data_IF_691488748750
#
_entry.id   IF_691488748750
#
_cell.length_a   1.000
_cell.length_b   1.000
_cell.length_c   1.000
_cell.angle_alpha   90.00
_cell.angle_beta   90.00
_cell.angle_gamma   90.00
#
_symmetry.space_group_name_H-M   'P 1'
#
loop_
_entity.id
_entity.type
_entity.pdbx_description
1 polymer ?
#
# COMPACT_ATOMS: atom_id res chain seq x y z
N UNK A 1 3.19 -19.16 -2.85
CA UNK A 1 2.73 -17.65 -1.92
C UNK A 1 2.83 -16.35 -3.25
N UNK A 2 3.75 -16.07 -4.08
CA UNK A 2 3.34 -15.23 -5.13
C UNK A 2 2.43 -15.52 -6.10
N UNK A 3 1.87 -16.45 -6.70
CA UNK A 3 0.80 -16.50 -7.57
C UNK A 3 -0.70 -16.07 -6.96
N UNK A 4 -0.59 -16.12 -5.44
CA UNK A 4 -1.75 -15.88 -4.61
C UNK A 4 -1.65 -14.48 -4.52
N UNK A 5 -0.65 -13.05 -4.18
CA UNK A 5 -0.25 -12.05 -4.20
C UNK A 5 -0.17 -10.99 -4.54
N UNK A 6 0.35 -11.82 -5.80
CA UNK A 6 1.13 -11.00 -6.92
C UNK A 6 0.52 -9.56 -7.12
N UNK A 7 -0.74 -9.18 -7.41
CA UNK A 7 -1.81 -8.23 -7.65
C UNK A 7 -1.65 -7.56 -6.84
N UNK A 8 -1.81 -8.15 -5.58
CA UNK A 8 -1.71 -7.12 -4.37
C UNK A 8 -0.40 -6.55 -4.04
N UNK A 9 0.31 -7.08 -3.87
CA UNK A 9 2.11 -6.46 -4.18
C UNK A 9 2.15 -5.14 -5.18
N UNK A 10 1.88 -5.65 -6.60
CA UNK A 10 1.88 -4.58 -7.66
C UNK A 10 0.60 -3.44 -7.41
N UNK A 11 -0.44 -3.68 -6.63
CA UNK A 11 -1.03 -2.72 -6.08
C UNK A 11 -0.12 -1.75 -4.28
N UNK A 12 0.23 -2.44 -3.85
CA UNK A 12 0.16 -2.13 -2.80
C UNK A 12 1.83 -1.02 -3.24
N UNK A 13 2.62 -1.78 -4.28
CA UNK A 13 3.82 -0.99 -4.83
C UNK A 13 3.54 0.81 -5.69
N UNK A 14 2.51 0.39 -6.40
CA UNK A 14 1.74 1.80 -6.44
C UNK A 14 1.94 2.41 -5.86
N UNK A 15 0.48 2.30 -4.70
CA UNK A 15 0.05 3.20 -3.64
C UNK A 15 1.57 4.01 -3.18
N UNK A 16 2.48 3.33 -2.77
CA UNK A 16 3.88 3.68 -1.74
C UNK A 16 4.36 4.54 -2.98
N UNK A 17 4.79 3.91 -4.08
CA UNK A 17 4.97 5.03 -4.81
C UNK A 17 4.59 6.28 -5.09
N UNK A 18 3.28 6.80 -5.26
CA UNK A 18 2.39 7.89 -5.26
C UNK A 18 2.50 8.47 -3.76
N UNK A 19 2.37 7.86 -2.63
CA UNK A 19 2.52 8.62 -1.37
C UNK A 19 4.08 9.37 -1.44
N UNK A 20 4.75 8.57 -1.53
CA UNK A 20 6.21 8.95 -1.77
C UNK A 20 6.67 10.14 -2.94
N UNK A 21 6.58 9.76 -3.85
CA UNK A 21 6.60 10.57 -5.11
C UNK A 21 5.48 11.27 -5.74
N UNK A 22 4.14 11.04 -5.42
CA UNK A 22 3.26 10.97 -6.52
C UNK A 22 3.04 12.73 -6.24
N UNK A 23 2.50 13.70 -7.12
CA UNK A 23 1.80 14.50 -7.07
C UNK A 23 0.58 14.73 -7.23
N UNK A 24 0.12 16.22 -6.98
CA UNK A 24 -1.50 16.06 -7.08
C UNK A 24 -1.98 16.31 -8.63
N UNK A 25 -2.54 15.37 -8.86
CA UNK A 25 -3.38 15.21 -10.22
C UNK A 25 -2.62 14.75 -11.21
N UNK A 26 -1.36 14.34 -10.83
CA UNK A 26 -0.28 13.39 -11.63
C UNK A 26 -0.40 11.85 -10.78
N UNK A 27 0.09 10.78 -12.09
CA UNK A 27 0.23 8.82 -11.44
C UNK A 27 1.64 9.23 -12.21
N UNK A 28 2.71 8.72 -11.03
CA UNK A 28 3.89 8.56 -11.35
C UNK A 28 4.31 7.13 -11.27
N UNK A 29 5.02 7.06 -12.24
CA UNK A 29 5.09 5.41 -12.92
C UNK A 29 6.40 5.07 -12.41
N UNK A 30 6.61 3.65 -12.43
CA UNK A 30 7.97 2.86 -12.13
C UNK A 30 8.64 3.50 -13.51
N UNK A 31 8.87 3.91 -14.20
CA UNK A 31 9.53 4.62 -15.26
C UNK A 31 9.89 5.85 -14.53
N UNK A 32 9.35 6.52 -14.00
CA UNK A 32 9.81 8.04 -13.52
C UNK A 32 8.78 8.94 -14.24
N UNK A 33 8.12 8.75 -15.08
CA UNK A 33 7.19 9.56 -15.69
C UNK A 33 5.99 9.86 -15.03
N UNK A 34 5.66 11.08 -15.27
CA UNK A 34 4.85 11.48 -14.82
C UNK A 34 3.15 11.23 -15.52
N UNK A 35 1.96 10.99 -15.58
CA UNK A 35 1.00 11.28 -16.46
C UNK A 35 -0.14 11.94 -15.75
N UNK A 36 -0.87 12.71 -16.19
CA UNK A 36 -1.87 13.55 -15.74
C UNK A 36 -2.96 12.61 -15.73
N UNK A 37 -3.95 13.26 -14.62
CA UNK A 37 -4.89 12.07 -14.15
C UNK A 37 -6.03 12.17 -15.52
N UNK A 38 -6.32 13.77 -16.06
CA UNK A 38 -6.98 14.29 -16.70
C UNK A 38 -6.74 13.47 -18.21
N UNK A 39 -5.67 12.89 -18.00
CA UNK A 39 -5.34 12.52 -19.80
C UNK A 39 -6.02 11.09 -19.09
N UNK A 40 -5.40 10.23 -18.10
CA UNK A 40 -5.98 9.05 -17.82
C UNK A 40 -7.94 8.82 -18.20
N UNK A 41 -8.28 10.08 -17.52
CA UNK A 41 -9.80 10.24 -17.47
C UNK A 41 -10.28 10.59 -19.23
N UNK A 42 -9.63 10.81 -20.10
CA UNK A 42 -9.91 11.35 -21.30
C UNK A 42 -9.49 10.26 -21.93
N UNK A 43 -8.40 9.54 -21.69
CA UNK A 43 -7.96 8.40 -23.05
C UNK A 43 -8.53 7.24 -22.36
N UNK A 44 -8.53 6.78 -21.19
CA UNK A 44 -8.48 5.38 -20.72
C UNK A 44 -10.44 4.96 -20.29
N UNK A 45 -10.65 4.07 -20.78
CA UNK A 45 -11.86 3.07 -20.66
C UNK A 45 -12.35 3.83 -19.11
N UNK A 46 -13.60 3.57 -18.77
CA UNK A 46 -14.35 3.38 -17.22
C UNK A 46 -13.59 2.80 -16.12
N UNK A 47 -13.44 1.39 -16.84
CA UNK A 47 -13.24 0.37 -15.66
C UNK A 47 -11.32 1.49 -14.98
N UNK A 48 -10.65 1.45 -15.90
CA UNK A 48 -9.08 2.17 -15.80
C UNK A 48 -9.48 3.36 -14.98
N UNK A 49 -10.25 4.28 -15.25
CA UNK A 49 -10.59 5.84 -14.59
C UNK A 49 -11.28 5.47 -13.24
N UNK A 50 -11.93 4.73 -13.41
CA UNK A 50 -12.05 3.70 -11.78
C UNK A 50 -10.99 3.62 -10.37
N UNK A 51 -10.68 2.47 -11.32
CA UNK A 51 -9.20 1.68 -10.26
C UNK A 51 -8.33 3.28 -10.25
N UNK A 52 -8.23 3.41 -11.05
CA UNK A 52 -7.10 5.24 -10.60
C UNK A 52 -7.52 5.89 -9.66
N UNK A 53 -9.05 6.59 -9.64
CA UNK A 53 -9.49 7.61 -8.72
C UNK A 53 -9.64 6.01 -7.65
N UNK A 54 -9.71 5.15 -7.70
CA UNK A 54 -10.14 4.41 -6.06
C UNK A 54 -8.41 4.58 -5.63
N UNK A 55 -7.63 4.42 -6.49
CA UNK A 55 -6.18 4.05 -5.95
C UNK A 55 -6.29 5.65 -5.27
N UNK A 56 -6.01 6.46 -5.95
CA UNK A 56 -5.94 8.04 -6.07
C UNK A 56 -6.57 8.46 -3.82
N UNK A 57 -7.64 8.07 -4.09
CA UNK A 57 -8.08 8.05 -2.62
C UNK A 57 -7.30 7.34 -1.33
N UNK A 58 -7.27 6.18 -1.92
CA UNK A 58 -6.29 5.12 -0.93
C UNK A 58 -4.75 6.33 -0.61
N UNK A 59 -4.04 6.87 -1.78
CA UNK A 59 -3.15 7.82 -1.68
C UNK A 59 -3.26 8.35 -0.90
N UNK A 60 -4.02 9.26 -0.52
CA UNK A 60 -4.76 10.36 0.24
C UNK A 60 -5.05 10.02 1.55
N UNK A 61 -5.51 9.10 1.48
CA UNK A 61 -5.69 8.55 3.20
C UNK A 61 -3.98 7.89 3.47
N UNK A 62 -3.59 7.56 2.88
CA UNK A 62 -2.27 6.76 3.11
C UNK A 62 -1.10 8.10 3.48
N UNK A 63 -1.30 8.71 2.82
CA UNK A 63 -0.56 10.63 3.04
C UNK A 63 -1.12 11.20 4.56
N UNK A 64 -2.25 10.43 4.78
CA UNK A 64 -3.10 11.40 5.87
C UNK A 64 -2.17 10.67 7.09
N UNK A 65 -2.29 9.29 6.85
CA UNK A 65 -1.53 8.60 8.26
C UNK A 65 -0.09 8.49 8.20
N UNK A 66 0.68 9.63 7.39
CA UNK A 66 1.90 9.67 7.01
C UNK A 66 2.83 8.06 7.04
N UNK A 67 1.97 7.33 5.87
CA UNK A 67 2.83 6.10 6.04
C UNK A 67 4.85 6.07 5.74
N UNK A 68 5.01 5.57 6.49
CA UNK A 68 6.76 5.68 5.92
C UNK A 68 6.56 3.92 5.40
N UNK A 69 8.05 3.97 5.32
CA UNK A 69 8.66 3.02 4.39
C UNK A 69 8.84 1.81 5.55
N UNK A 70 9.19 1.71 6.65
CA UNK A 70 9.17 0.42 7.64
C UNK A 70 7.89 -0.39 7.11
N UNK A 71 6.97 0.67 7.65
CA UNK A 71 5.44 0.81 7.77
C UNK A 71 5.18 -0.06 6.43
N UNK A 72 5.87 0.62 5.43
CA UNK A 72 5.57 0.08 4.04
C UNK A 72 5.57 -1.65 3.77
N UNK A 73 7.40 -2.22 4.51
CA UNK A 73 7.95 -3.22 4.13
C UNK A 73 7.07 -3.88 5.00
N UNK A 74 6.44 -3.43 5.91
CA UNK A 74 5.69 -4.51 6.76
C UNK A 74 4.32 -5.09 6.44
N UNK A 75 3.55 -4.03 5.66
CA UNK A 75 2.48 -3.97 4.92
C UNK A 75 3.12 -5.50 3.58
N UNK A 76 4.16 -5.29 3.02
CA UNK A 76 4.40 -6.19 1.97
C UNK A 76 4.54 -7.43 2.28
N UNK A 77 5.36 -7.55 3.81
CA UNK A 77 5.11 -8.75 4.51
C UNK A 77 3.94 -9.34 4.99
N UNK A 78 3.45 -8.59 5.39
CA UNK A 78 1.45 -9.27 5.66
C UNK A 78 0.71 -9.52 4.18
N UNK A 79 0.89 -8.78 2.87
CA UNK A 79 0.29 -9.36 1.85
C UNK A 79 1.42 -10.42 1.31
N UNK A 80 2.25 -10.68 1.63
CA UNK A 80 3.17 -12.09 0.99
C UNK A 80 2.75 -13.02 1.83
N UNK A 81 2.76 -13.44 3.27
CA UNK A 81 2.37 -13.89 3.98
C UNK A 81 0.95 -14.24 4.22
N UNK A 82 0.44 -14.38 3.33
CA UNK A 82 -1.37 -14.29 3.31
C UNK A 82 -1.27 -16.05 3.89
N UNK A 83 -2.21 -15.53 4.79
CA UNK A 83 -2.90 -17.19 5.57
C UNK A 83 -2.95 -18.78 4.31
N UNK A 84 -3.73 -17.83 3.37
CA UNK A 84 -3.82 -18.44 2.17
C UNK A 84 -3.28 -19.85 1.58
N UNK A 85 -1.96 -19.77 1.77
CA UNK A 85 -0.92 -20.51 1.13
C UNK A 85 -0.12 -21.69 2.48
N UNK A 86 0.13 -22.74 1.49
CA UNK A 86 1.10 -23.86 2.45
C UNK A 86 1.69 -23.60 3.22
N UNK A 87 1.81 -23.95 4.51
CA UNK A 87 2.95 -23.89 5.76
C UNK A 87 2.28 -23.23 6.20
N UNK A 88 1.12 -23.03 6.49
CA UNK A 88 0.04 -22.29 7.88
C UNK A 88 0.93 -21.90 9.39
N UNK A 89 1.46 -23.20 9.76
CA UNK A 89 2.01 -22.43 11.05
C UNK A 89 3.35 -21.67 11.06
N UNK A 90 3.76 -21.76 10.09
CA UNK A 90 5.10 -21.11 9.44
C UNK A 90 4.78 -19.09 8.97
N UNK A 91 4.05 -19.41 8.23
CA UNK A 91 2.94 -17.86 8.13
C UNK A 91 2.48 -17.38 9.47
N UNK A 92 1.40 -18.09 9.94
CA UNK A 92 0.86 -17.78 11.38
C UNK A 92 2.27 -16.92 11.97
N UNK A 93 3.06 -17.42 12.18
CA UNK A 93 4.10 -17.22 13.12
C UNK A 93 5.03 -16.03 12.56
N UNK A 94 4.98 -15.66 11.20
CA UNK A 94 5.73 -14.69 10.53
C UNK A 94 4.77 -13.04 10.63
N UNK A 95 3.50 -13.91 10.03
CA UNK A 95 2.67 -12.76 10.32
C UNK A 95 2.33 -12.01 12.11
N UNK A 96 2.40 -12.94 13.09
CA UNK A 96 2.16 -12.60 14.39
C UNK A 96 3.32 -11.20 14.70
N UNK A 97 4.59 -11.84 14.22
CA UNK A 97 6.01 -11.00 14.83
C UNK A 97 5.65 -9.98 14.10
N UNK A 98 5.59 -9.45 12.70
CA UNK A 98 5.11 -8.39 11.47
C UNK A 98 3.87 -7.57 12.34
N UNK A 99 2.77 -7.60 12.67
CA UNK A 99 2.20 -7.12 12.87
C UNK A 99 2.35 -6.61 14.60
N UNK A 100 2.95 -7.48 15.50
CA UNK A 100 3.58 -6.78 16.68
C UNK A 100 4.82 -5.55 16.62
N UNK A 101 5.72 -5.82 15.65
CA UNK A 101 6.88 -4.89 15.27
C UNK A 101 5.91 -3.71 14.25
N UNK A 102 4.79 -4.06 13.35
CA UNK A 102 4.30 -2.63 13.12
C UNK A 102 3.74 -1.48 13.85
N UNK A 103 2.90 -2.75 15.11
CA UNK A 103 2.21 -1.99 16.09
C UNK A 103 3.27 -0.92 16.84
N UNK A 104 3.82 -1.91 17.58
CA UNK A 104 5.48 -1.01 18.47
C UNK A 104 5.70 -0.03 17.46
N UNK A 105 6.17 -0.09 16.22
CA UNK A 105 6.38 0.94 15.24
C UNK A 105 5.43 2.39 15.21
N UNK A 106 4.13 1.88 14.90
CA UNK A 106 3.11 2.99 14.66
C UNK A 106 2.74 3.87 16.12
N UNK A 107 3.19 3.10 16.81
CA UNK A 107 2.81 3.86 18.50
C UNK A 107 4.02 4.30 18.56
N UNK A 108 4.97 3.97 18.51
CA UNK A 108 6.73 5.03 19.05
C UNK A 108 6.28 6.06 17.72
N UNK A 109 6.08 5.81 16.94
CA UNK A 109 6.77 7.06 15.93
C UNK A 109 5.28 7.92 15.46
N UNK A 110 4.60 7.58 15.81
CA UNK A 110 2.65 8.36 15.83
C UNK A 110 2.42 8.56 17.48
N UNK A 111 2.69 8.87 17.89
CA UNK A 111 2.18 8.83 19.26
C UNK A 111 0.41 9.70 19.58
N UNK A 112 0.07 10.21 18.45
CA UNK A 112 -1.02 11.09 18.54
C UNK A 112 -2.24 10.51 17.51
N UNK A 113 -1.63 9.69 16.72
CA UNK A 113 -2.67 8.74 15.96
C UNK A 113 -2.27 7.38 16.46
N UNK A 114 -3.69 7.03 17.38
CA UNK A 114 -3.53 5.91 18.69
C UNK A 114 -3.96 4.73 17.65
N UNK A 115 -5.08 5.08 16.56
CA UNK A 115 -5.76 3.88 15.99
C UNK A 115 -4.74 3.92 14.31
N UNK A 116 -3.87 4.01 13.99
CA UNK A 116 -2.62 4.04 12.67
C UNK A 116 -2.72 2.44 12.45
N UNK A 117 -2.31 1.69 13.59
CA UNK A 117 -2.04 0.14 13.35
C UNK A 117 -3.56 0.04 12.51
N UNK A 118 -4.34 0.03 12.99
CA UNK A 118 -5.50 -0.60 12.73
C UNK A 118 -6.40 0.02 11.71
N UNK A 119 -5.60 1.46 10.92
CA UNK A 119 -5.97 2.05 9.38
C UNK A 119 -5.17 1.51 8.75
N UNK A 120 -3.83 0.80 9.22
CA UNK A 120 -3.41 0.28 8.29
C UNK A 120 -3.56 -1.11 7.93
#
# INVERSE_FOLDING_TARGET
PLQSCWSELLVLDHLCRQVTYGKESCVYLVTGQQIEVSTIVSQAGVTLSSLVSRAQDLVAKLKALQLDKQEFVCLKYLVLFNPSVQNRKQVELTQEKVNRALMEHTHKNNPGHSDKFGQL
#
